data_IF_952639817621
#
_entry.id   IF_952639817621
#
_cell.length_a   1.000
_cell.length_b   1.000
_cell.length_c   1.000
_cell.angle_alpha   90.00
_cell.angle_beta   90.00
_cell.angle_gamma   90.00
#
_symmetry.space_group_name_H-M   'P 1'
#
loop_
_entity.id
_entity.type
_entity.pdbx_description
1 polymer ?
#
# COMPACT_ATOMS: atom_id res chain seq x y z
N UNK A 1 1.91 17.89 15.18
CA UNK A 1 0.83 18.43 15.95
C UNK A 1 -0.76 18.62 16.16
N UNK A 2 -1.57 18.61 16.28
CA UNK A 2 -3.31 18.70 16.49
C UNK A 2 -3.39 19.84 15.37
N UNK A 3 -2.77 20.62 15.14
CA UNK A 3 -2.85 21.74 13.99
C UNK A 3 -2.23 21.16 12.84
N UNK A 4 -1.21 20.47 12.33
CA UNK A 4 -0.90 19.61 11.09
C UNK A 4 -2.05 18.42 11.12
N UNK A 5 -2.69 17.89 12.12
CA UNK A 5 -3.47 17.07 11.67
C UNK A 5 -4.86 17.97 11.08
N UNK A 6 -5.21 18.61 11.43
CA UNK A 6 -6.35 19.69 10.90
C UNK A 6 -5.86 19.91 9.77
N UNK A 7 -4.56 20.63 9.46
CA UNK A 7 -4.49 21.00 8.24
C UNK A 7 -4.42 19.75 6.72
N UNK A 8 -4.04 18.57 7.46
CA UNK A 8 -3.85 17.57 6.33
C UNK A 8 -5.25 17.46 6.26
N UNK A 9 -6.27 17.15 7.53
CA UNK A 9 -7.78 16.44 7.23
C UNK A 9 -8.22 17.89 6.21
N UNK A 10 -8.00 19.20 6.38
CA UNK A 10 -8.87 20.10 4.93
C UNK A 10 -7.83 19.78 3.83
N UNK A 11 -7.13 19.14 3.94
CA UNK A 11 -5.91 19.32 2.26
C UNK A 11 -6.87 18.11 1.90
N UNK A 12 -6.69 16.96 2.96
CA UNK A 12 -7.59 15.56 2.02
C UNK A 12 -8.80 15.53 1.95
N UNK A 13 -9.72 16.69 2.91
CA UNK A 13 -11.42 16.77 1.84
C UNK A 13 -11.11 17.61 0.71
N UNK A 14 -10.25 18.59 0.29
CA UNK A 14 -10.09 18.74 -1.05
C UNK A 14 -9.68 18.26 -1.87
N UNK A 15 -8.79 17.19 -1.63
CA UNK A 15 -8.46 16.27 -2.45
C UNK A 15 -9.95 15.39 -2.88
N UNK A 16 -10.37 14.83 -2.13
CA UNK A 16 -11.74 14.82 -2.17
C UNK A 16 -12.89 14.95 -3.27
N UNK A 17 -12.70 16.34 -2.30
CA UNK A 17 -14.13 17.45 -3.35
C UNK A 17 -13.55 17.47 -5.08
N UNK A 18 -12.35 17.52 -5.51
CA UNK A 18 -11.78 17.49 -6.87
C UNK A 18 -11.93 16.66 -7.87
N UNK A 19 -12.62 17.12 -8.75
CA UNK A 19 -13.73 16.00 -9.39
C UNK A 19 -12.42 15.14 -10.71
N UNK A 20 -11.55 15.42 -10.39
CA UNK A 20 -10.34 14.81 -11.50
C UNK A 20 -9.21 14.46 -10.72
N UNK A 21 -9.29 14.53 -9.34
CA UNK A 21 -7.93 14.32 -8.62
C UNK A 21 -7.85 12.73 -8.62
N UNK A 22 -7.14 11.99 -8.79
CA UNK A 22 -6.68 10.30 -8.51
C UNK A 22 -6.30 10.28 -7.34
N UNK A 23 -6.06 10.12 -5.81
CA UNK A 23 -5.53 9.75 -4.85
C UNK A 23 -4.88 8.43 -4.91
N UNK A 24 -3.60 8.27 -4.43
CA UNK A 24 -2.94 7.56 -4.01
C UNK A 24 -2.51 6.99 -3.02
N UNK A 25 -2.93 6.29 -2.12
CA UNK A 25 -2.23 5.70 -1.03
C UNK A 25 -1.37 5.10 -0.71
N UNK A 26 -0.19 5.57 -0.20
CA UNK A 26 0.80 4.54 0.41
C UNK A 26 0.88 4.49 1.71
N UNK A 27 1.21 2.80 1.75
CA UNK A 27 1.24 2.17 3.06
C UNK A 27 2.72 1.61 3.13
N UNK A 28 3.50 2.31 4.30
CA UNK A 28 4.55 1.80 5.20
C UNK A 28 3.85 1.49 6.50
N UNK A 29 5.41 0.69 6.89
CA UNK A 29 4.89 -0.24 8.37
C UNK A 29 3.95 -0.48 8.37
N UNK A 30 3.54 -1.47 9.31
CA UNK A 30 2.47 -2.39 9.91
C UNK A 30 0.82 -1.77 10.63
N UNK A 31 0.96 -0.56 10.52
CA UNK A 31 0.00 0.10 10.84
C UNK A 31 -1.14 -0.68 11.05
N UNK A 32 -1.36 -1.42 9.97
CA UNK A 32 -2.28 -2.64 9.85
C UNK A 32 -2.70 -3.94 11.22
N UNK A 33 -1.21 -3.88 11.62
CA UNK A 33 -1.27 -4.70 12.95
C UNK A 33 -1.51 -4.36 14.06
N UNK A 34 -1.70 -2.72 14.00
CA UNK A 34 -2.15 -2.56 15.53
C UNK A 34 -4.05 -1.59 14.99
N UNK A 35 -4.44 -2.52 14.10
CA UNK A 35 -6.00 -2.57 13.00
C UNK A 35 -6.65 -1.18 12.69
N UNK A 36 -5.49 -0.48 12.20
CA UNK A 36 -6.15 0.14 10.88
C UNK A 36 -6.55 -0.20 9.56
N UNK A 37 -6.42 -1.40 9.65
CA UNK A 37 -6.67 -2.04 7.87
C UNK A 37 -7.82 -2.14 7.58
N UNK A 38 -8.54 -2.11 8.40
CA UNK A 38 -10.52 -2.10 8.09
C UNK A 38 -10.39 -0.07 7.52
N UNK A 39 -9.72 0.79 8.46
CA UNK A 39 -9.83 1.87 7.85
C UNK A 39 -9.38 2.51 5.99
N UNK A 40 -8.39 1.51 5.60
CA UNK A 40 -8.54 1.34 4.49
C UNK A 40 -9.00 0.45 3.40
N UNK A 41 -9.79 -0.82 3.81
CA UNK A 41 -10.75 -1.23 3.27
C UNK A 41 -11.80 -0.10 3.06
N UNK A 42 -12.41 0.21 3.90
CA UNK A 42 -13.44 1.61 3.95
C UNK A 42 -12.89 2.56 2.58
N UNK A 43 -12.11 2.98 2.97
CA UNK A 43 -11.47 4.34 1.85
C UNK A 43 -11.15 3.69 0.67
N UNK A 44 -11.34 2.61 0.48
CA UNK A 44 -11.22 2.04 -0.68
C UNK A 44 -12.89 1.69 -1.60
N UNK A 45 -13.61 1.26 -0.22
CA UNK A 45 -15.15 1.11 -0.43
C UNK A 45 -15.91 2.41 -1.20
N UNK A 46 -15.25 3.49 -0.26
CA UNK A 46 -16.24 4.70 -0.49
C UNK A 46 -15.30 5.64 -1.02
N UNK A 47 -13.93 4.86 -2.24
CA UNK A 47 -14.00 6.05 -3.49
C UNK A 47 -13.40 7.19 -2.99
N UNK A 48 -12.22 7.26 -1.87
CA UNK A 48 -11.53 8.12 -0.91
C UNK A 48 -9.80 7.50 -1.16
N UNK A 49 -9.68 6.28 -2.17
CA UNK A 49 -8.58 5.77 -2.63
C UNK A 49 -8.59 5.31 -3.75
N UNK A 50 -7.99 5.44 -5.02
CA UNK A 50 -7.72 4.97 -6.71
C UNK A 50 -6.75 4.17 -6.71
N UNK A 51 -5.66 4.39 -6.32
CA UNK A 51 -4.84 3.34 -6.08
C UNK A 51 -4.08 3.39 -4.83
N UNK A 52 -3.25 2.17 -4.60
CA UNK A 52 -2.11 1.62 -3.22
C UNK A 52 -1.08 1.43 -3.89
N UNK A 53 0.36 2.01 -3.49
CA UNK A 53 1.09 1.30 -3.03
C UNK A 53 1.83 1.10 -1.87
N UNK A 54 2.37 -0.14 -1.35
CA UNK A 54 2.65 -0.70 -0.23
C UNK A 54 3.58 -1.69 -0.01
N UNK A 55 4.24 -1.64 1.04
CA UNK A 55 4.83 -2.72 1.34
C UNK A 55 4.36 -4.41 1.33
N UNK A 56 5.47 -5.30 0.46
CA UNK A 56 4.91 -6.37 0.39
C UNK A 56 4.07 -6.96 2.20
N UNK A 57 4.93 -6.79 3.36
CA UNK A 57 4.65 -7.35 4.48
C UNK A 57 2.68 -6.39 4.81
N UNK A 58 2.28 -5.08 4.59
CA UNK A 58 0.93 -4.74 4.63
C UNK A 58 0.49 -5.06 3.77
N UNK A 59 0.58 -6.23 2.73
CA UNK A 59 -0.46 -6.72 2.01
C UNK A 59 -0.86 -8.29 1.84
N UNK A 60 0.54 -8.96 2.22
CA UNK A 60 0.90 -10.25 2.36
C UNK A 60 0.46 -10.45 3.97
N UNK A 61 1.65 -10.08 4.68
CA UNK A 61 1.57 -10.73 6.10
C UNK A 61 0.59 -10.30 6.80
N UNK A 62 -0.03 -9.09 6.16
CA UNK A 62 -0.93 -8.85 7.16
C UNK A 62 -2.62 -8.50 6.63
N UNK A 63 -3.02 -8.07 5.18
CA UNK A 63 -4.24 -8.05 4.76
C UNK A 63 -4.36 -9.81 4.26
N UNK A 64 -3.68 -10.27 3.54
CA UNK A 64 -3.64 -11.33 2.94
C UNK A 64 -3.80 -12.68 3.84
N UNK A 65 -2.59 -12.76 4.56
CA UNK A 65 -2.62 -13.64 5.94
C UNK A 65 -4.04 -13.80 6.43
N UNK A 66 -5.09 -12.90 7.27
CA UNK A 66 -6.20 -12.46 7.76
C UNK A 66 -6.96 -12.71 6.81
N UNK A 67 -7.02 -12.65 5.41
CA UNK A 67 -7.95 -13.13 4.51
C UNK A 67 -8.14 -14.52 4.26
N UNK A 68 -6.94 -15.21 4.16
CA UNK A 68 -7.06 -16.80 4.43
C UNK A 68 -7.53 -17.24 5.86
N UNK A 69 -7.99 -16.64 6.71
CA UNK A 69 -8.45 -16.51 7.97
C UNK A 69 -7.21 -17.05 9.62
N UNK A 70 -6.26 -16.92 9.34
CA UNK A 70 -5.13 -16.02 10.30
C UNK A 70 -5.72 -15.75 11.06
N UNK A 71 -4.61 -15.14 12.00
CA UNK A 71 -4.61 -13.81 13.06
C UNK A 71 -3.76 -13.34 13.43
N UNK A 72 -3.30 -11.99 13.57
CA UNK A 72 -2.95 -11.48 14.42
C UNK A 72 -3.39 -11.05 16.25
N UNK A 73 -2.36 -11.26 17.09
CA UNK A 73 -2.64 -11.11 18.45
C UNK A 73 -1.72 -9.90 19.37
N UNK A 74 -2.71 -9.40 19.69
CA UNK A 74 -2.05 -8.74 20.73
C UNK A 74 -1.33 -8.68 21.54
N UNK A 75 0.37 -8.73 21.84
CA UNK A 75 0.82 -8.83 22.94
C UNK A 75 1.81 -7.65 23.48
N UNK A 76 3.03 -7.56 23.91
CA UNK A 76 3.95 -7.05 24.67
C UNK A 76 5.06 -6.60 23.92
N UNK A 77 5.90 -5.22 23.79
CA UNK A 77 7.19 -5.44 23.59
C UNK A 77 8.23 -6.17 23.97
N UNK A 78 7.82 -6.44 24.91
CA UNK A 78 8.20 -6.86 26.38
C UNK A 78 9.02 -8.20 26.99
N UNK A 79 8.43 -9.17 25.58
CA UNK A 79 8.77 -10.59 25.68
C UNK A 79 10.38 -11.04 25.54
N UNK A 80 10.49 -11.88 25.95
CA UNK A 80 11.91 -12.41 25.70
C UNK A 80 11.78 -12.85 24.22
N UNK A 81 12.40 -12.36 23.19
CA UNK A 81 12.52 -12.79 21.75
C UNK A 81 13.06 -14.59 21.57
N UNK A 82 13.76 -14.70 22.57
CA UNK A 82 14.22 -16.22 22.36
C UNK A 82 13.25 -17.37 22.73
N UNK A 83 12.24 -16.83 23.54
CA UNK A 83 11.48 -17.58 24.55
C UNK A 83 10.29 -17.84 23.21
N UNK A 84 9.90 -16.17 21.84
CA UNK A 84 8.87 -16.58 21.15
C UNK A 84 9.36 -17.43 19.79
N UNK A 85 10.89 -17.29 19.35
CA UNK A 85 11.22 -18.13 18.49
C UNK A 85 11.35 -19.34 18.80
N UNK A 86 11.58 -19.81 20.16
CA UNK A 86 11.47 -21.49 20.66
C UNK A 86 10.20 -22.36 20.39
N UNK A 87 9.09 -20.75 20.88
CA UNK A 87 7.41 -21.08 20.30
C UNK A 87 7.25 -20.86 18.86
N UNK A 88 8.12 -21.09 18.22
CA UNK A 88 7.65 -20.54 16.64
C UNK A 88 6.53 -18.97 16.52
N UNK A 89 6.83 -18.13 17.33
CA UNK A 89 5.84 -17.25 17.46
C UNK A 89 6.67 -16.06 16.93
N UNK A 90 6.55 -15.01 15.74
CA UNK A 90 7.11 -13.88 15.28
C UNK A 90 5.78 -12.61 15.97
N UNK A 91 7.10 -11.37 15.77
CA UNK A 91 6.45 -10.50 16.29
C UNK A 91 6.95 -9.07 15.58
N UNK A 92 5.62 -8.35 15.60
CA UNK A 92 6.07 -7.13 14.81
C UNK A 92 5.80 -6.02 16.45
N UNK A 93 6.48 -5.86 17.00
CA UNK A 93 6.52 -4.72 17.71
C UNK A 93 5.42 -5.45 19.12
N UNK A 94 4.69 -4.89 19.22
CA UNK A 94 3.21 -5.59 20.41
C UNK A 94 2.37 -6.37 19.77
N UNK A 95 2.80 -7.22 18.39
CA UNK A 95 1.50 -7.62 17.79
C UNK A 95 2.57 -8.92 17.20
N UNK A 96 2.07 -10.02 17.85
CA UNK A 96 2.63 -11.64 17.72
C UNK A 96 1.76 -12.35 16.43
N UNK A 97 2.59 -12.86 15.37
CA UNK A 97 1.59 -13.84 14.75
C UNK A 97 2.79 -15.30 14.96
N UNK A 98 1.78 -16.41 14.43
CA UNK A 98 2.12 -17.96 14.37
C UNK A 98 2.68 -18.20 12.73
N UNK A 99 3.82 -18.64 13.00
CA UNK A 99 4.84 -18.61 11.92
C UNK A 99 4.73 -20.21 11.10
N UNK A 100 3.73 -21.08 11.63
CA UNK A 100 3.38 -21.94 10.84
C UNK A 100 2.29 -21.60 9.90
N UNK A 101 0.78 -20.43 10.75
CA UNK A 101 0.49 -19.99 9.75
C UNK A 101 0.77 -18.90 8.83
N UNK A 102 1.94 -18.43 8.95
CA UNK A 102 2.67 -17.42 7.85
C UNK A 102 3.20 -18.44 6.81
N UNK A 103 4.00 -19.59 6.67
CA UNK A 103 4.17 -20.63 5.93
C UNK A 103 3.08 -21.40 5.30
N UNK A 104 2.07 -21.27 6.14
CA UNK A 104 0.62 -21.79 5.49
C UNK A 104 0.30 -20.40 4.35
N UNK A 105 0.57 -19.09 4.91
CA UNK A 105 0.31 -18.09 3.96
C UNK A 105 1.47 -18.38 2.46
N UNK A 106 2.53 -18.58 2.84
CA UNK A 106 3.39 -18.47 1.52
C UNK A 106 3.02 -19.82 0.73
N UNK A 107 2.76 -21.32 1.46
CA UNK A 107 2.49 -22.14 0.76
C UNK A 107 0.92 -21.89 -0.53
N UNK A 108 0.26 -20.95 0.18
CA UNK A 108 -0.93 -20.49 -0.98
C UNK A 108 -0.61 -19.02 -1.74
N UNK A 109 0.23 -18.74 -1.55
CA UNK A 109 1.42 -17.54 -2.59
C UNK A 109 1.50 -18.70 -3.29
N UNK A 110 2.91 -19.65 -3.69
CA UNK A 110 2.91 -20.71 -3.82
C UNK A 110 1.81 -21.24 -4.97
N UNK A 111 1.18 -21.68 -4.43
CA UNK A 111 -0.15 -22.18 -5.51
C UNK A 111 -0.40 -21.61 -5.96
N UNK A 112 -0.69 -19.90 -5.81
CA UNK A 112 -0.73 -18.98 -7.05
C UNK A 112 -0.27 -19.11 -7.53
N UNK A 113 1.30 -18.75 -8.04
CA UNK A 113 2.14 -18.86 -8.83
C UNK A 113 2.28 -20.00 -10.11
N UNK A 114 2.13 -21.19 -8.87
CA UNK A 114 2.08 -22.55 -9.54
C UNK A 114 0.98 -22.77 -10.71
N UNK A 115 0.28 -22.03 -10.72
CA UNK A 115 -1.80 -21.81 -11.70
C UNK A 115 -1.43 -20.55 -12.93
N UNK A 116 -0.34 -19.85 -12.44
CA UNK A 116 0.31 -19.29 -13.87
C UNK A 116 0.96 -19.27 -14.42
N UNK A 117 0.86 -18.82 -16.16
CA UNK A 117 1.70 -19.00 -17.05
C UNK A 117 3.24 -18.72 -16.40
N UNK A 118 4.34 -19.02 -16.84
CA UNK A 118 5.41 -18.74 -16.44
C UNK A 118 6.23 -17.69 -17.29
N UNK A 119 5.79 -16.52 -16.92
CA UNK A 119 6.25 -14.67 -17.96
C UNK A 119 6.98 -14.19 -16.69
N UNK A 120 7.11 -13.20 -16.83
CA UNK A 120 7.30 -11.80 -15.58
C UNK A 120 5.99 -11.14 -15.24
N UNK A 121 5.47 -11.37 -13.98
CA UNK A 121 4.31 -10.42 -13.86
C UNK A 121 5.04 -9.27 -13.02
N UNK A 122 3.61 -7.82 -12.89
CA UNK A 122 4.30 -7.00 -12.33
C UNK A 122 3.21 -7.40 -10.93
N UNK A 123 4.30 -6.12 -9.44
CA UNK A 123 3.24 -7.13 -8.44
C UNK A 123 1.91 -6.70 -8.35
N UNK A 124 1.60 -5.53 -9.49
CA UNK A 124 -0.16 -5.28 -9.41
C UNK A 124 -0.64 -6.62 -10.21
N UNK A 125 -0.22 -7.01 -11.03
CA UNK A 125 -0.80 -8.47 -12.09
C UNK A 125 -1.24 -9.76 -10.71
N UNK A 126 0.20 -9.70 -9.87
CA UNK A 126 0.13 -11.04 -9.32
C UNK A 126 -1.00 -10.88 -7.96
N UNK A 127 -0.89 -9.44 -7.47
CA UNK A 127 -2.22 -8.81 -6.54
C UNK A 127 -3.70 -9.49 -6.81
N UNK A 128 -3.57 -8.95 -7.92
CA UNK A 128 -4.89 -9.47 -8.78
C UNK A 128 -5.16 -10.87 -8.66
N UNK A 129 -4.63 -11.68 -9.08
CA UNK A 129 -4.78 -13.10 -8.73
C UNK A 129 -5.15 -13.32 -7.15
N UNK A 130 -4.01 -12.84 -6.54
CA UNK A 130 -4.21 -13.01 -4.93
C UNK A 130 -5.86 -12.48 -4.45
N UNK A 131 -6.53 -11.10 -5.17
CA UNK A 131 -7.69 -11.03 -5.07
C UNK A 131 -8.96 -12.04 -5.40
N UNK A 132 -8.14 -12.17 -6.75
CA UNK A 132 -8.84 -13.05 -7.48
C UNK A 132 -9.49 -14.78 -6.79
N UNK A 133 -8.63 -14.92 -6.18
CA UNK A 133 -7.95 -16.11 -5.15
C UNK A 133 -9.03 -15.95 -3.86
N UNK A 134 -9.03 -14.75 -3.74
CA UNK A 134 -9.78 -14.54 -2.29
C UNK A 134 -11.39 -14.38 -2.09
N UNK A 135 -11.97 -14.12 -3.38
CA UNK A 135 -13.05 -13.88 -3.81
C UNK A 135 -13.53 -15.75 -3.82
N UNK A 136 -12.77 -16.70 -3.89
CA UNK A 136 -13.45 -18.06 -4.05
C UNK A 136 -12.89 -18.16 -2.80
N UNK A 137 -11.83 -18.26 -2.12
CA UNK A 137 -11.00 -19.11 -0.83
C UNK A 137 -10.92 -18.34 0.55
N UNK A 138 -11.82 -17.04 0.62
CA UNK A 138 -11.67 -16.48 1.80
C UNK A 138 -12.47 -16.71 2.66
N UNK A 139 -11.80 -16.81 3.79
CA UNK A 139 -12.38 -16.86 5.13
C UNK A 139 -12.85 -16.18 6.05
N UNK A 140 -11.91 -14.88 6.33
CA UNK A 140 -12.24 -13.79 6.20
C UNK A 140 -12.95 -12.35 5.45
N UNK A 141 -13.81 -12.00 5.45
CA UNK A 141 -14.28 -11.11 4.09
C UNK A 141 -13.83 -9.67 4.32
N UNK A 142 -14.07 -9.11 3.71
CA UNK A 142 -13.88 -7.38 3.48
C UNK A 142 -11.92 -7.41 3.79
N UNK A 143 -11.10 -8.13 2.95
CA UNK A 143 -10.07 -7.47 3.43
C UNK A 143 -9.78 -6.37 1.80
N UNK A 144 -8.55 -5.87 2.40
CA UNK A 144 -8.03 -4.88 1.67
C UNK A 144 -7.93 -5.26 -0.22
N UNK A 145 -6.88 -6.57 -0.02
CA UNK A 145 -6.78 -7.33 -1.56
C UNK A 145 -8.11 -7.23 -2.28
N UNK A 146 -8.82 -7.89 -1.42
CA UNK A 146 -10.19 -8.82 -2.28
C UNK A 146 -11.08 -7.53 -2.12
N UNK A 147 -11.06 -6.49 -1.67
CA UNK A 147 -11.51 -5.10 -1.67
C UNK A 147 -11.58 -4.44 -2.92
N UNK A 148 -9.88 -4.59 -2.98
CA UNK A 148 -9.44 -3.64 -3.90
C UNK A 148 -9.64 -4.16 -5.92
N UNK A 149 -9.66 -5.61 -5.24
CA UNK A 149 -9.65 -6.10 -6.80
C UNK A 149 -11.19 -6.09 -7.02
N UNK A 150 -12.57 -6.46 -5.95
CA UNK A 150 -14.19 -5.80 -6.24
C UNK A 150 -13.93 -4.59 -6.85
N UNK A 151 -13.37 -3.94 -6.38
CA UNK A 151 -13.18 -2.06 -7.03
C UNK A 151 -12.44 -1.66 -8.14
N UNK A 152 -11.47 -2.64 -8.58
CA UNK A 152 -10.78 -1.90 -9.76
C UNK A 152 -9.53 -1.43 -9.22
N UNK A 153 -9.41 -1.10 -7.97
CA UNK A 153 -8.26 -0.32 -7.09
C UNK A 153 -6.59 -0.77 -7.60
N UNK A 154 -5.78 -0.72 -8.39
CA UNK A 154 -4.67 -1.35 -8.34
C UNK A 154 -3.65 -1.49 -7.38
N UNK A 155 -2.93 -2.15 -6.48
CA UNK A 155 -2.03 -2.02 -5.56
C UNK A 155 -0.86 -2.72 -6.08
N UNK A 156 0.20 -1.82 -5.87
CA UNK A 156 1.60 -1.66 -6.24
C UNK A 156 2.31 -2.45 -5.00
N UNK A 157 3.36 -3.23 -5.02
CA UNK A 157 4.36 -4.01 -3.95
C UNK A 157 6.04 -3.12 -4.60
N UNK A 158 6.38 -2.63 -4.73
CA UNK A 158 7.66 -2.55 -5.81
C UNK A 158 8.95 -3.45 -4.84
N UNK A 159 8.42 -3.72 -3.69
CA UNK A 159 9.63 -4.57 -3.28
C UNK A 159 8.67 -6.07 -2.60
N UNK A 160 7.74 -7.00 -3.79
CA UNK A 160 6.76 -7.98 -3.26
C UNK A 160 8.02 -8.79 -2.85
N UNK A 161 8.96 -9.08 -2.99
CA UNK A 161 10.16 -10.26 -2.37
C UNK A 161 10.15 -9.87 -1.06
N UNK A 162 9.93 -8.77 -0.61
CA UNK A 162 10.35 -8.26 0.76
C UNK A 162 9.07 -8.73 1.39
N UNK A 163 8.44 -9.99 1.72
CA UNK A 163 7.50 -10.31 2.24
C UNK A 163 7.36 -12.08 2.13
N UNK A 164 6.21 -12.31 3.30
CA UNK A 164 5.41 -14.05 2.73
C UNK A 164 5.46 -14.11 1.34
N UNK A 165 5.10 -13.21 0.60
CA UNK A 165 4.77 -13.68 -1.00
C UNK A 165 6.22 -13.78 -1.60
N UNK A 166 7.49 -13.76 -1.29
CA UNK A 166 8.60 -13.82 -1.83
C UNK A 166 8.75 -14.81 -1.34
N UNK A 167 8.97 -15.53 -0.15
CA UNK A 167 8.69 -17.03 0.53
C UNK A 167 7.90 -17.96 -0.63
N UNK A 168 6.76 -17.78 -0.71
CA UNK A 168 5.97 -18.34 -1.38
C UNK A 168 6.86 -18.65 -2.96
N UNK A 169 7.20 -17.32 -3.36
CA UNK A 169 7.71 -17.31 -4.70
C UNK A 169 8.99 -17.92 -5.00
N UNK A 170 9.97 -17.87 -4.05
CA UNK A 170 11.13 -18.98 -3.73
C UNK A 170 10.74 -20.34 -4.00
N UNK A 171 10.25 -20.75 -2.95
CA UNK A 171 9.83 -22.14 -3.09
C UNK A 171 9.20 -22.83 -4.85
N UNK A 172 8.63 -21.43 -5.23
CA UNK A 172 8.14 -21.97 -6.70
C UNK A 172 9.31 -22.24 -7.85
N UNK A 173 10.06 -20.77 -7.64
CA UNK A 173 10.63 -20.81 -8.52
C UNK A 173 12.09 -21.93 -8.61
N UNK A 174 12.68 -22.71 -7.04
CA UNK A 174 13.24 -23.45 -6.53
C UNK A 174 12.85 -24.65 -7.34
N UNK A 175 11.14 -25.24 -6.96
CA UNK A 175 10.76 -26.32 -7.60
C UNK A 175 10.23 -26.51 -9.26
N UNK A 176 10.80 -25.45 -9.59
CA UNK A 176 10.69 -25.35 -11.09
C UNK A 176 11.68 -24.15 -12.14
N UNK A 177 12.79 -24.15 -11.39
CA UNK A 177 14.05 -23.76 -12.09
C UNK A 177 14.01 -23.37 -14.07
N UNK A 178 12.86 -24.10 -14.76
CA UNK A 178 13.27 -23.70 -15.67
C UNK A 178 11.61 -23.28 -16.52
N UNK A 179 11.30 -23.62 -15.87
CA UNK A 179 9.10 -22.86 -15.75
C UNK A 179 8.70 -22.35 -14.79
N UNK A 180 9.28 -21.21 -13.97
CA UNK A 180 8.64 -20.68 -12.88
C UNK A 180 8.32 -18.66 -13.79
N UNK A 181 7.55 -18.34 -12.74
CA UNK A 181 7.19 -16.90 -13.31
C UNK A 181 8.36 -15.97 -12.80
N UNK A 182 8.08 -14.61 -12.69
CA UNK A 182 9.35 -13.75 -12.04
C UNK A 182 8.55 -12.56 -11.85
N UNK A 183 8.81 -11.88 -10.35
CA UNK A 183 8.17 -10.46 -10.07
C UNK A 183 9.23 -9.48 -11.17
N UNK A 184 8.19 -8.68 -12.10
CA UNK A 184 8.74 -7.98 -12.47
C UNK A 184 9.20 -6.20 -11.90
N UNK A 185 10.05 -5.54 -11.19
CA UNK A 185 9.21 -4.21 -10.80
C UNK A 185 9.79 -3.13 -11.53
N UNK A 186 10.14 -3.12 -12.81
CA UNK A 186 10.01 -1.94 -13.86
C UNK A 186 8.16 -2.28 -14.45
N UNK A 187 8.09 -3.55 -14.90
CA UNK A 187 6.79 -3.19 -15.00
C UNK A 187 5.87 -2.64 -13.94
N UNK A 188 6.37 -2.81 -12.78
CA UNK A 188 5.17 -1.90 -11.37
C UNK A 188 5.36 -0.73 -11.84
N UNK A 189 6.80 0.04 -11.96
CA UNK A 189 6.97 1.58 -12.09
C UNK A 189 6.21 2.09 -13.12
N UNK A 190 6.71 0.98 -14.77
CA UNK A 190 5.54 1.50 -15.54
C UNK A 190 4.35 1.77 -15.72
N UNK A 191 3.80 0.61 -15.18
CA UNK A 191 1.87 0.38 -15.20
C UNK A 191 1.64 1.58 -14.31
N UNK A 192 2.32 1.89 -13.07
CA UNK A 192 1.89 2.87 -12.80
C UNK A 192 2.24 4.46 -12.37
N UNK A 193 3.01 4.69 -13.44
CA UNK A 193 3.48 5.80 -14.11
C UNK A 193 2.63 5.92 -15.30
N UNK A 194 2.03 5.52 -16.04
CA UNK A 194 1.17 5.22 -17.04
C UNK A 194 -0.44 5.59 -16.28
N UNK A 195 -0.51 5.23 -14.59
CA UNK A 195 -1.92 5.26 -14.42
C UNK A 195 -1.60 7.49 -14.19
N UNK A 196 -0.26 7.60 -13.82
CA UNK A 196 -0.38 8.93 -13.15
C UNK A 196 -0.44 9.48 -14.49
N UNK A 197 -0.33 9.34 -16.04
CA UNK A 197 0.23 9.87 -16.83
C UNK A 197 -2.08 10.11 -17.40
N UNK A 198 -2.49 8.72 -17.73
CA UNK A 198 -4.03 9.09 -17.48
C UNK A 198 -4.70 10.03 -16.30
N UNK A 199 -4.88 9.86 -15.42
CA UNK A 199 -5.30 10.30 -14.16
C UNK A 199 -5.15 11.83 -14.10
N UNK A 200 -3.49 12.54 -15.03
CA UNK A 200 -3.89 13.78 -14.65
C UNK A 200 -3.18 14.29 -13.40
N UNK A 201 -4.32 14.97 -12.51
CA UNK A 201 -4.13 15.54 -11.20
C UNK A 201 -4.33 14.47 -10.47
N UNK A 202 -3.55 14.65 -9.15
CA UNK A 202 -3.11 13.48 -8.17
C UNK A 202 -2.76 14.29 -6.78
N UNK A 203 -3.31 13.27 -5.83
CA UNK A 203 -2.76 13.59 -4.69
C UNK A 203 -2.54 12.46 -3.82
N UNK A 204 -1.12 12.79 -3.05
CA UNK A 204 -0.45 11.58 -2.04
C UNK A 204 -1.36 11.46 -0.92
N UNK A 205 -1.71 10.53 -0.01
CA UNK A 205 -2.03 10.10 1.26
C UNK A 205 -0.90 9.33 1.79
N UNK A 206 0.06 9.53 2.50
CA UNK A 206 1.57 8.54 2.87
C UNK A 206 1.16 8.75 4.18
N UNK A 207 1.13 7.04 4.48
CA UNK A 207 1.38 6.69 5.78
C UNK A 207 2.55 6.04 5.98
N UNK A 208 3.37 6.62 6.79
CA UNK A 208 4.92 6.13 6.87
C UNK A 208 6.11 6.93 5.94
N UNK A 209 7.03 6.06 5.08
CA UNK A 209 7.71 6.34 4.54
C UNK A 209 8.34 5.73 3.08
N UNK A 210 9.66 5.14 3.29
CA UNK A 210 10.21 4.22 2.56
C UNK A 210 9.82 3.87 0.82
N UNK A 211 9.81 2.82 0.14
CA UNK A 211 9.79 2.67 -0.99
C UNK A 211 8.13 3.22 -1.78
N UNK A 212 7.17 2.40 -0.41
CA UNK A 212 5.56 3.47 -1.05
C UNK A 212 5.78 4.44 -1.59
N UNK A 213 6.94 5.48 -0.20
CA UNK A 213 5.95 7.05 -0.56
C UNK A 213 7.09 7.30 -1.46
N UNK A 214 8.50 7.19 -1.86
CA UNK A 214 9.47 7.37 -3.35
C UNK A 214 8.74 7.19 -4.69
N UNK A 215 8.50 5.59 -4.75
CA UNK A 215 7.89 4.95 -5.37
C UNK A 215 6.67 5.79 -6.70
N UNK A 216 5.65 5.80 -5.20
CA UNK A 216 4.40 7.09 -5.86
C UNK A 216 4.60 8.56 -6.41
N UNK A 217 6.04 8.96 -5.63
CA UNK A 217 6.68 10.31 -5.90
C UNK A 217 7.09 10.32 -7.27
N UNK A 218 8.00 9.31 -7.70
CA UNK A 218 8.62 9.17 -8.66
C UNK A 218 8.18 9.07 -10.59
N UNK A 219 7.00 8.75 -9.90
CA UNK A 219 5.93 8.90 -11.21
C UNK A 219 5.95 9.83 -12.03
N UNK A 220 5.83 11.15 -11.34
CA UNK A 220 5.88 12.65 -12.11
C UNK A 220 7.42 12.32 -12.93
N UNK A 221 8.57 12.27 -12.08
CA UNK A 221 9.73 12.44 -12.74
C UNK A 221 10.08 10.88 -13.80
N UNK A 222 9.66 10.01 -14.16
CA UNK A 222 9.61 9.20 -15.06
C UNK A 222 8.30 9.21 -16.24
N UNK A 223 7.30 9.88 -15.76
CA UNK A 223 6.64 10.28 -16.98
C UNK A 223 7.11 11.42 -17.56
N UNK A 224 8.07 12.45 -17.03
CA UNK A 224 9.34 13.22 -17.75
C UNK A 224 10.33 12.61 -18.54
N UNK A 225 10.99 11.57 -18.18
CA UNK A 225 12.11 10.84 -18.92
C UNK A 225 11.00 9.76 -19.99
N UNK A 226 10.08 9.58 -20.18
CA UNK A 226 9.14 8.93 -21.26
C UNK A 226 8.70 10.09 -22.13
N UNK A 227 8.94 11.42 -22.07
CA UNK A 227 8.56 12.34 -23.11
C UNK A 227 6.94 12.96 -22.68
N UNK A 228 6.77 12.57 -21.35
CA UNK A 228 4.67 12.52 -21.32
C UNK A 228 5.41 14.12 -20.16
N UNK A 229 4.20 15.23 -20.22
CA UNK A 229 4.33 16.79 -19.91
C UNK A 229 2.99 15.83 -18.67
N UNK A 230 3.18 15.47 -16.94
CA UNK A 230 2.12 15.56 -16.58
C UNK A 230 2.77 16.57 -15.45
N UNK A 231 1.51 17.13 -14.73
CA UNK A 231 1.87 17.61 -13.43
C UNK A 231 2.40 17.31 -12.26
N UNK A 232 3.16 17.89 -11.27
CA UNK A 232 3.38 17.45 -9.88
C UNK A 232 2.19 16.84 -9.22
N UNK A 233 2.51 15.76 -8.23
CA UNK A 233 1.58 15.91 -7.29
C UNK A 233 0.73 17.31 -6.65
N UNK A 234 -0.23 17.01 -6.75
CA UNK A 234 -0.83 18.86 -6.54
C UNK A 234 -0.87 18.90 -4.87
N UNK A 235 -1.35 17.43 -4.31
CA UNK A 235 -1.83 17.59 -2.74
C UNK A 235 -0.38 16.39 -2.37
N UNK A 236 -0.10 16.61 -1.09
CA UNK A 236 0.22 15.76 -0.49
C UNK A 236 0.66 15.48 1.06
N UNK A 237 -0.73 14.51 1.98
CA UNK A 237 -0.19 14.91 2.76
C UNK A 237 0.88 13.36 3.65
N UNK A 238 1.71 13.71 4.46
CA UNK A 238 2.05 12.64 4.89
C UNK A 238 2.07 12.49 6.55
N UNK A 239 2.04 11.10 7.00
CA UNK A 239 1.84 10.94 8.61
C UNK A 239 3.06 10.22 8.45
N UNK A 240 3.89 10.46 9.34
CA UNK A 240 5.34 9.92 9.81
C UNK A 240 5.65 10.09 11.02
N UNK A 241 6.78 9.05 11.47
CA UNK A 241 7.55 9.34 12.88
C UNK A 241 9.37 9.61 12.72
N UNK A 242 9.48 9.75 11.49
CA UNK A 242 11.30 9.58 10.57
C UNK A 242 11.14 10.83 11.00
N UNK A 243 12.87 10.91 11.24
CA UNK A 243 13.69 12.07 11.45
C UNK A 243 14.34 13.03 10.67
N UNK A 244 14.07 13.80 10.15
CA UNK A 244 14.82 14.41 9.00
C UNK A 244 16.46 14.31 8.82
N UNK A 245 16.97 14.19 9.68
CA UNK A 245 18.28 14.21 10.25
C UNK A 245 18.81 13.20 9.34
N UNK A 246 18.48 11.57 9.81
CA UNK A 246 18.77 10.40 9.00
C UNK A 246 18.84 10.95 7.98
N UNK A 247 18.47 11.57 6.79
CA UNK A 247 18.66 11.64 5.30
C UNK A 247 17.98 10.81 4.52
N UNK A 248 16.93 9.83 5.08
CA UNK A 248 16.43 8.79 4.39
C UNK A 248 15.41 9.23 3.90
N UNK A 249 14.95 8.24 2.52
CA UNK A 249 13.80 9.10 1.62
C UNK A 249 12.28 8.86 2.81
N UNK A 250 12.25 8.36 4.02
CA UNK A 250 11.51 8.20 4.80
C UNK A 250 11.30 8.87 5.59
N UNK A 251 12.17 10.25 5.94
CA UNK A 251 12.38 11.84 6.33
C UNK A 251 12.26 12.71 6.00
N UNK A 252 12.63 12.57 4.03
CA UNK A 252 12.36 13.43 3.38
C UNK A 252 11.54 14.08 2.96
N UNK A 253 11.51 15.65 3.03
CA UNK A 253 10.48 16.65 3.74
C UNK A 253 9.36 16.77 1.94
N UNK A 254 8.52 16.94 2.62
CA UNK A 254 7.43 17.73 0.75
C UNK A 254 8.17 18.70 0.11
N UNK A 255 8.84 19.37 1.24
CA UNK A 255 9.27 20.85 0.45
C UNK A 255 10.76 20.10 -0.61
N UNK A 256 11.17 18.84 0.25
CA UNK A 256 12.42 18.74 -0.50
C UNK A 256 11.66 17.89 -1.70
N UNK A 257 10.91 17.08 -1.66
CA UNK A 257 10.41 16.45 -2.81
C UNK A 257 9.98 17.34 -4.47
N UNK A 258 9.54 18.81 -3.61
CA UNK A 258 9.49 20.07 -4.44
C UNK A 258 10.30 20.07 -5.20
N UNK A 259 11.77 20.18 -5.10
CA UNK A 259 12.96 20.23 -5.82
C UNK A 259 13.03 19.25 -6.07
N UNK A 260 12.42 18.06 -6.52
CA UNK A 260 12.92 17.06 -7.67
C UNK A 260 11.60 17.54 -8.51
N UNK A 261 10.86 17.96 -8.81
CA UNK A 261 9.55 18.21 -9.41
C UNK A 261 8.99 17.25 -9.20
N UNK A 262 8.50 16.46 -7.80
CA UNK A 262 7.65 15.25 -7.42
C UNK A 262 6.23 15.95 -6.90
N UNK A 263 6.32 16.89 -6.21
CA UNK A 263 4.81 17.85 -5.36
C UNK A 263 5.19 18.63 -5.01
N UNK A 264 3.67 19.36 -5.77
CA UNK A 264 3.42 20.36 -5.19
C UNK A 264 3.37 21.19 -3.91
N UNK A 265 4.36 22.31 -3.94
CA UNK A 265 4.10 23.03 -2.44
C UNK A 265 2.69 23.65 -1.92
N UNK A 266 2.09 24.01 -2.56
CA UNK A 266 0.85 24.50 -2.48
C UNK A 266 -0.06 24.24 -1.61
N UNK A 267 -0.18 22.71 -1.59
CA UNK A 267 -0.89 21.81 -1.00
C UNK A 267 -0.23 20.69 -0.42
N UNK A 268 0.91 20.90 0.58
CA UNK A 268 1.39 19.92 1.37
C UNK A 268 1.34 19.85 3.13
N UNK A 269 1.40 18.89 3.77
CA UNK A 269 1.14 18.62 5.07
C UNK A 269 2.19 17.70 5.87
N UNK A 270 3.03 18.02 6.37
CA UNK A 270 3.90 16.40 6.80
C UNK A 270 3.38 16.80 8.48
N UNK A 271 2.60 15.53 8.78
CA UNK A 271 2.38 15.46 10.34
C UNK A 271 3.34 14.02 10.83
N UNK A 272 4.22 14.80 11.92
CA UNK A 272 4.97 14.02 12.32
C UNK A 272 4.10 13.11 14.00
N UNK A 273 3.47 12.03 13.58
CA UNK A 273 2.54 11.47 14.69
C UNK A 273 2.89 9.94 14.32
N UNK A 274 2.46 9.18 15.37
CA UNK A 274 2.14 7.52 14.65
C UNK A 274 0.99 7.59 14.34
N UNK A 275 1.23 6.91 13.37
CA UNK A 275 -0.46 6.57 12.37
C UNK A 275 -1.28 6.41 13.03
N UNK A 276 -1.19 5.11 13.88
CA UNK A 276 -2.48 4.35 14.59
C UNK A 276 -3.50 5.61 15.73
N UNK A 277 -2.94 6.75 15.82
CA UNK A 277 -3.77 7.69 16.36
C UNK A 277 -3.85 8.79 15.82
N UNK A 278 -3.28 9.21 14.53
CA UNK A 278 -4.11 9.98 13.72
C UNK A 278 -5.02 9.40 12.72
N UNK A 279 -4.67 8.34 11.90
CA UNK A 279 -5.37 8.29 10.89
C UNK A 279 -6.52 8.02 10.89
N UNK A 280 -7.13 7.14 11.90
CA UNK A 280 -8.34 7.00 12.51
C UNK A 280 -9.42 8.43 12.37
N UNK A 281 -8.83 9.65 13.12
CA UNK A 281 -9.18 10.86 13.00
C UNK A 281 -9.30 11.48 11.74
N UNK A 282 -8.26 11.33 10.51
CA UNK A 282 -8.36 11.99 9.98
C UNK A 282 -9.29 10.88 8.36
N UNK A 283 -9.18 9.65 8.62
CA UNK A 283 -10.44 8.93 8.04
C UNK A 283 -12.00 9.39 8.22
N UNK A 284 -12.40 9.18 9.36
CA UNK A 284 -13.04 9.63 10.16
C UNK A 284 -13.75 11.29 10.00
N UNK A 285 -12.88 12.32 9.57
CA UNK A 285 -13.56 13.54 9.17
C UNK A 285 -13.88 13.56 7.81
N UNK A 286 -12.97 13.12 6.77
CA UNK A 286 -13.44 12.80 5.55
C UNK A 286 -14.65 12.09 5.05
N UNK A 287 -14.79 11.46 5.96
CA UNK A 287 -16.27 10.21 5.58
C UNK A 287 -17.02 11.00 5.90
N UNK A 288 -16.94 12.05 7.49
CA UNK A 288 -17.94 12.78 7.82
C UNK A 288 -18.55 14.23 6.59
N UNK A 289 -17.41 14.46 6.03
CA UNK A 289 -17.54 15.23 5.20
C UNK A 289 -18.51 14.86 3.91
N UNK A 290 -18.40 13.71 3.36
CA UNK A 290 -19.14 12.88 2.39
C UNK A 290 -18.70 13.69 1.08
N UNK A 291 -17.81 14.28 0.81
CA UNK A 291 -17.25 14.91 -0.41
C UNK A 291 -16.63 13.43 -1.14
N UNK A 292 -16.62 12.52 -0.79
CA UNK A 292 -16.69 11.00 -1.48
C UNK A 292 -17.69 10.46 -2.39
N UNK A 293 -18.95 10.60 -1.97
CA UNK A 293 -20.40 10.44 -2.09
C UNK A 293 -20.00 10.48 -3.56
N UNK A 294 -20.05 12.09 -4.20
CA UNK A 294 -19.50 12.55 -5.55
C UNK A 294 -18.91 12.28 -6.14
N UNK A 295 -17.40 11.47 -6.06
CA UNK A 295 -17.04 11.12 -6.00
C UNK A 295 -16.55 10.26 -7.20
N UNK A 296 -16.19 10.29 -8.85
CA UNK A 296 -16.66 9.19 -9.63
C UNK A 296 -15.35 7.99 -9.47
N UNK A 297 -15.66 6.53 -9.36
CA UNK A 297 -14.99 5.42 -9.08
C UNK A 297 -14.05 5.55 -10.64
N UNK A 298 -12.79 5.54 -10.04
CA UNK A 298 -11.35 5.12 -11.64
C UNK A 298 -11.12 4.51 -11.89
N UNK A 299 -11.40 3.14 -11.23
CA UNK A 299 -11.16 2.01 -11.52
C UNK A 299 -9.77 1.57 -12.34
N UNK A 300 -8.81 2.17 -11.94
CA UNK A 300 -7.43 2.03 -12.50
C UNK A 300 -6.89 1.16 -12.78
N UNK A 301 -7.42 0.02 -12.17
CA UNK A 301 -6.99 -1.44 -12.57
C UNK A 301 -7.36 -1.84 -14.38
N UNK A 302 -8.28 -1.12 -14.73
CA UNK A 302 -8.63 -1.70 -15.83
C UNK A 302 -8.37 -1.37 -17.27
N UNK A 303 -7.03 -0.11 -16.78
CA UNK A 303 -6.11 0.67 -17.71
C UNK A 303 -5.51 -0.10 -18.66
N UNK A 304 -5.00 -1.46 -17.93
CA UNK A 304 -4.38 -2.46 -18.22
C UNK A 304 -4.96 -3.91 -18.67
N UNK A 305 -6.64 -3.78 -18.89
CA UNK A 305 -7.46 -4.92 -19.55
C UNK A 305 -7.57 -4.95 -20.99
#
# INVERSE_FOLDING_TARGET
>A
SARDLANAADIYDKMLKEKNCSIILTLAGSTSAAGCMQIYVDMVKNKMVDVIVATGASIVDMDFFEALGFKHYQGTPFVDDKLLRKLYIDRIYDTYIDEEQLQACDQTIKKIADSLEARPYSSREFIAEMGKYLKKHSKKKNSLVQTAYENNVPIFCPAFSDSSAGFGLVLHQYERPEHHLSIDSVKDFLELTMIKIKAGTSGLLMIGGGVPKNFAQDTVVCAEILGKDVPMHKYAIQITVADVRDGACSSSTLKEANSWGKVDSSCEQMVYAEATTVLPLLASYAYHKGNWKKRKKWQLAKIFD
#
